data_IF_879275470130
#
_entry.id   IF_879275470130
#
_cell.length_a   1.000
_cell.length_b   1.000
_cell.length_c   1.000
_cell.angle_alpha   90.00
_cell.angle_beta   90.00
_cell.angle_gamma   90.00
#
_symmetry.space_group_name_H-M   'P 1'
#
loop_
_entity.id
_entity.type
_entity.pdbx_description
1 polymer ?
#
# COMPACT_ATOMS: atom_id res chain seq x y z
N UNK A 1 -46.70 -34.55 0.52
CA UNK A 1 -45.63 -34.71 -0.07
C UNK A 1 -44.59 -33.69 -0.46
N UNK A 2 -45.59 -32.44 -0.67
CA UNK A 2 -44.58 -31.19 -1.40
C UNK A 2 -44.47 -30.64 -0.25
N UNK A 3 -44.78 -30.37 0.61
CA UNK A 3 -43.88 -29.72 1.98
C UNK A 3 -43.26 -30.77 2.33
N UNK A 4 -42.97 -31.80 2.66
CA UNK A 4 -41.72 -32.50 2.95
C UNK A 4 -40.90 -32.28 2.07
N UNK A 5 -40.73 -32.47 0.71
CA UNK A 5 -39.50 -31.79 -0.29
C UNK A 5 -39.45 -31.45 -0.73
N UNK A 6 -39.94 -30.23 -0.06
CA UNK A 6 -39.56 -28.68 0.16
C UNK A 6 -38.57 -28.57 1.48
N UNK A 7 -39.12 -29.03 2.39
CA UNK A 7 -38.22 -29.21 3.43
C UNK A 7 -36.84 -29.74 3.09
N UNK A 8 -36.91 -31.03 2.54
CA UNK A 8 -35.51 -31.35 2.27
C UNK A 8 -34.72 -31.03 1.42
N UNK A 9 -35.15 -29.93 0.78
CA UNK A 9 -34.59 -29.52 -0.69
C UNK A 9 -34.12 -28.34 0.55
N UNK A 10 -34.84 -27.45 1.50
CA UNK A 10 -34.28 -26.33 2.19
C UNK A 10 -33.20 -26.65 3.49
N UNK A 11 -33.40 -28.12 4.05
CA UNK A 11 -32.43 -28.89 4.65
C UNK A 11 -30.75 -29.51 4.08
N UNK A 12 -30.76 -29.68 2.92
CA UNK A 12 -30.17 -29.78 1.79
C UNK A 12 -29.26 -28.90 1.45
N UNK A 13 -30.01 -27.05 0.92
CA UNK A 13 -29.40 -26.17 0.54
C UNK A 13 -29.03 -25.81 2.40
N UNK A 14 -29.09 -26.06 3.64
CA UNK A 14 -27.99 -25.55 4.11
C UNK A 14 -27.02 -26.55 4.87
N UNK A 15 -27.18 -27.45 4.63
CA UNK A 15 -25.78 -28.20 4.77
C UNK A 15 -24.88 -28.05 3.71
N UNK A 16 -25.11 -27.59 2.87
CA UNK A 16 -24.35 -27.41 1.62
C UNK A 16 -23.96 -25.62 1.68
N UNK A 17 -23.50 -24.81 2.66
CA UNK A 17 -23.57 -23.52 2.61
C UNK A 17 -21.95 -23.54 3.16
N UNK A 18 -21.04 -24.35 2.04
CA UNK A 18 -19.45 -24.22 2.24
C UNK A 18 -19.28 -22.86 2.85
N UNK A 19 -18.73 -23.36 4.13
CA UNK A 19 -17.90 -22.06 4.91
C UNK A 19 -16.66 -21.51 4.50
N UNK A 20 -17.06 -20.64 3.29
CA UNK A 20 -16.31 -19.86 2.97
C UNK A 20 -15.70 -19.15 3.82
N UNK A 21 -14.59 -19.46 4.55
CA UNK A 21 -13.69 -18.86 5.01
C UNK A 21 -12.70 -17.89 4.53
N UNK A 22 -13.02 -16.87 4.16
CA UNK A 22 -12.20 -15.87 3.52
C UNK A 22 -10.59 -16.02 3.89
N UNK A 23 -9.44 -16.51 3.56
CA UNK A 23 -7.90 -16.90 3.58
C UNK A 23 -7.32 -15.41 3.93
N UNK A 24 -8.27 -14.30 4.08
CA UNK A 24 -7.55 -13.22 4.48
C UNK A 24 -6.29 -13.11 5.14
N UNK A 25 -5.05 -12.17 4.72
CA UNK A 25 -4.37 -11.92 4.98
C UNK A 25 -3.28 -10.82 4.00
N UNK A 26 -2.30 -10.29 5.07
CA UNK A 26 -0.81 -9.44 4.16
C UNK A 26 0.56 -10.28 4.73
N UNK A 27 0.92 -10.63 4.04
CA UNK A 27 1.65 -11.72 4.06
C UNK A 27 2.82 -11.29 4.11
N UNK A 28 4.25 -11.78 4.52
CA UNK A 28 5.51 -11.42 4.61
C UNK A 28 6.52 -11.94 3.12
N UNK A 29 6.60 -11.39 2.22
CA UNK A 29 7.24 -12.15 1.41
C UNK A 29 8.16 -13.26 1.67
N UNK A 30 9.06 -12.88 2.85
CA UNK A 30 10.48 -13.80 2.73
C UNK A 30 9.51 -15.30 3.59
N UNK A 31 8.39 -15.33 4.43
CA UNK A 31 8.00 -16.30 5.07
C UNK A 31 6.89 -17.54 4.23
N UNK A 32 6.93 -16.78 2.43
CA UNK A 32 5.96 -17.34 1.84
C UNK A 32 6.19 -18.86 1.82
N UNK A 33 7.38 -18.91 1.93
CA UNK A 33 7.87 -20.64 1.61
C UNK A 33 6.71 -21.70 2.50
N UNK A 34 7.08 -21.16 4.34
CA UNK A 34 6.74 -21.69 5.42
C UNK A 34 5.20 -21.67 5.60
N UNK A 35 4.41 -20.18 5.29
CA UNK A 35 3.16 -19.91 5.54
C UNK A 35 1.75 -20.22 4.26
N UNK A 36 2.32 -19.71 3.04
CA UNK A 36 0.95 -19.51 2.22
C UNK A 36 1.18 -20.45 0.99
N UNK A 37 2.21 -20.58 0.67
CA UNK A 37 2.76 -21.17 -0.55
C UNK A 37 2.02 -22.37 -1.23
N UNK A 38 1.60 -23.43 -0.03
CA UNK A 38 1.10 -24.37 -0.60
C UNK A 38 -0.55 -24.33 -0.75
N UNK A 39 -1.33 -22.82 -0.08
CA UNK A 39 -2.33 -22.55 -0.16
C UNK A 39 -2.45 -21.63 -1.77
N UNK A 40 -1.52 -20.89 -1.89
CA UNK A 40 -1.36 -20.40 -3.49
C UNK A 40 -1.53 -21.40 -4.74
N UNK A 41 -0.80 -22.37 -4.26
CA UNK A 41 -0.82 -23.24 -5.47
C UNK A 41 -2.11 -24.43 -5.46
N UNK A 42 -2.67 -24.68 -4.04
CA UNK A 42 -4.63 -25.10 -4.54
C UNK A 42 -5.29 -24.23 -5.17
N UNK A 43 -4.71 -22.91 -4.87
CA UNK A 43 -5.65 -21.54 -5.49
C UNK A 43 -5.27 -21.77 -7.36
N UNK A 44 -4.40 -22.25 -7.73
CA UNK A 44 -3.85 -22.25 -9.30
C UNK A 44 -2.40 -21.22 -9.17
N UNK A 45 -1.52 -20.71 -8.32
CA UNK A 45 -0.59 -19.94 -8.42
C UNK A 45 0.27 -21.09 -8.94
N UNK A 46 1.46 -20.48 -9.84
CA UNK A 46 2.19 -21.73 -10.99
C UNK A 46 3.20 -21.44 -10.48
N UNK A 47 3.59 -20.06 -9.62
CA UNK A 47 5.30 -20.01 -9.22
C UNK A 47 5.33 -20.73 -8.35
N UNK A 48 7.15 -20.29 -8.15
CA UNK A 48 7.58 -21.03 -7.32
C UNK A 48 7.61 -19.93 -5.66
N UNK A 49 7.99 -20.60 -4.38
CA UNK A 49 7.76 -19.33 -3.70
C UNK A 49 9.61 -18.42 -3.94
N UNK A 50 10.14 -19.00 -4.62
CA UNK A 50 11.22 -18.18 -5.04
C UNK A 50 11.16 -17.47 -6.20
N UNK A 51 10.97 -18.00 -6.93
CA UNK A 51 10.32 -16.81 -8.35
C UNK A 51 9.70 -15.75 -7.51
N UNK A 52 9.11 -15.44 -6.75
CA UNK A 52 7.92 -14.76 -5.82
C UNK A 52 9.16 -13.82 -5.01
N UNK A 53 9.56 -14.34 -3.58
CA UNK A 53 10.79 -13.99 -3.24
C UNK A 53 12.28 -14.49 -3.44
N UNK A 54 13.43 -13.74 -3.65
CA UNK A 54 14.93 -14.74 -3.40
C UNK A 54 15.73 -13.04 -2.89
N UNK A 55 16.62 -13.67 -1.97
CA UNK A 55 17.58 -12.86 -1.65
C UNK A 55 19.09 -13.38 -2.82
N UNK A 56 18.88 -14.39 -3.57
CA UNK A 56 19.85 -15.10 -4.09
C UNK A 56 20.08 -14.88 -5.63
N UNK A 57 18.83 -14.83 -6.32
CA UNK A 57 18.56 -14.37 -7.62
C UNK A 57 17.68 -13.60 -7.77
N UNK A 58 17.50 -12.98 -9.05
CA UNK A 58 16.14 -11.96 -9.44
C UNK A 58 14.57 -12.71 -9.00
N UNK A 59 14.15 -12.06 -8.66
CA UNK A 59 12.59 -12.56 -8.12
C UNK A 59 11.00 -11.65 -8.70
N UNK A 60 10.18 -11.80 -8.72
CA UNK A 60 9.41 -10.50 -8.43
C UNK A 60 9.05 -9.32 -7.28
N UNK A 61 9.78 -9.76 -6.59
CA UNK A 61 10.01 -8.70 -5.37
C UNK A 61 11.14 -7.54 -6.13
N UNK A 62 11.34 -8.12 -7.07
CA UNK A 62 12.97 -6.94 -7.87
C UNK A 62 12.30 -6.04 -8.75
N UNK A 63 11.11 -6.44 -9.15
CA UNK A 63 10.02 -5.46 -10.00
C UNK A 63 9.02 -4.31 -9.29
N UNK A 64 8.75 -4.79 -7.88
CA UNK A 64 7.89 -4.26 -6.84
C UNK A 64 8.73 -2.82 -6.59
N UNK A 65 8.02 -1.91 -6.82
CA UNK A 65 8.80 -1.11 -6.15
C UNK A 65 7.64 -0.25 -5.21
N UNK A 66 8.49 0.69 -4.34
CA UNK A 66 7.33 1.33 -3.40
C UNK A 66 7.56 3.12 -4.10
N UNK A 67 7.03 4.21 -4.16
CA UNK A 67 6.93 5.38 -3.92
C UNK A 67 6.89 5.94 -3.18
N UNK A 68 7.89 7.03 -2.86
CA UNK A 68 7.90 8.31 -1.64
C UNK A 68 8.61 9.18 -2.05
N UNK A 69 8.94 9.62 -0.51
CA UNK A 69 9.66 11.05 -0.51
C UNK A 69 10.71 10.58 -0.19
N UNK A 70 11.83 11.62 0.04
CA UNK A 70 13.48 11.96 1.18
C UNK A 70 13.06 12.97 1.81
N UNK A 71 13.15 12.74 2.93
CA UNK A 71 13.36 14.33 4.00
C UNK A 71 14.46 14.06 4.93
N UNK A 72 15.05 14.82 5.21
CA UNK A 72 15.99 14.38 5.85
C UNK A 72 17.20 13.26 6.03
N UNK A 73 16.53 12.53 4.79
CA UNK A 73 18.06 11.59 4.55
C UNK A 73 17.33 10.16 4.77
N UNK A 74 15.88 10.12 5.28
CA UNK A 74 15.02 9.19 5.55
C UNK A 74 13.93 8.92 3.76
N UNK A 75 14.01 8.01 3.71
CA UNK A 75 12.77 7.34 2.65
C UNK A 75 11.55 7.33 3.44
N UNK A 76 10.09 7.42 3.09
CA UNK A 76 8.88 7.25 3.25
C UNK A 76 7.96 7.04 2.79
N UNK A 77 7.78 6.25 2.06
CA UNK A 77 6.76 5.75 1.03
C UNK A 77 5.52 5.57 0.77
N UNK A 78 4.59 6.01 0.33
CA UNK A 78 3.36 6.14 -0.11
C UNK A 78 2.28 5.74 -0.87
N UNK A 79 3.18 4.82 -1.70
CA UNK A 79 2.11 4.04 -3.34
C UNK A 79 3.31 2.72 -3.30
N UNK A 80 2.87 2.03 -3.98
CA UNK A 80 3.28 0.95 -4.74
C UNK A 80 3.02 0.92 -6.42
N UNK A 81 4.22 0.58 -6.95
CA UNK A 81 4.39 0.70 -8.07
C UNK A 81 4.75 -0.42 -8.84
N UNK A 82 5.47 -0.93 -10.13
CA UNK A 82 5.40 -1.87 -10.94
C UNK A 82 6.54 -1.38 -11.78
N UNK A 83 7.78 -2.02 -12.28
CA UNK A 83 8.67 -2.30 -13.27
C UNK A 83 8.28 -3.12 -14.42
N UNK A 84 7.99 -2.75 -15.47
CA UNK A 84 7.17 -3.34 -16.79
C UNK A 84 8.58 -3.55 -17.92
N UNK A 85 9.67 -2.98 -17.95
CA UNK A 85 10.27 -2.94 -18.75
C UNK A 85 11.89 -2.87 -18.22
N UNK A 86 13.01 -3.31 -19.64
CA UNK A 86 13.82 -3.47 -19.26
C UNK A 86 14.53 -2.03 -19.15
N UNK A 87 14.53 -0.97 -19.25
CA UNK A 87 14.69 0.54 -18.90
C UNK A 87 13.93 1.39 -17.90
N UNK A 88 13.75 0.74 -16.51
CA UNK A 88 12.43 1.34 -15.87
C UNK A 88 11.61 2.20 -15.85
N UNK A 89 10.95 1.76 -16.89
CA UNK A 89 9.29 2.11 -16.58
C UNK A 89 8.44 1.57 -15.79
N UNK A 90 8.21 2.46 -15.21
CA UNK A 90 7.61 2.18 -13.86
C UNK A 90 5.94 2.47 -14.06
N UNK A 91 5.08 1.49 -13.80
CA UNK A 91 3.78 1.75 -13.85
C UNK A 91 3.43 2.05 -12.21
N UNK A 92 2.33 2.66 -12.14
CA UNK A 92 1.14 3.33 -10.51
C UNK A 92 0.25 4.04 -10.98
N UNK A 93 -0.80 3.94 -9.72
CA UNK A 93 -2.64 4.77 -10.18
C UNK A 93 -1.33 5.93 -10.45
N UNK A 94 -2.52 6.81 -11.37
CA UNK A 94 -2.87 7.95 -11.27
C UNK A 94 -3.03 9.09 -10.32
N UNK A 95 -3.77 8.54 -8.86
CA UNK A 95 -3.69 9.45 -7.69
C UNK A 95 -2.52 9.08 -7.12
N UNK A 96 -1.35 8.04 -7.06
CA UNK A 96 -0.35 8.16 -6.42
C UNK A 96 0.86 9.17 -7.19
N UNK A 97 0.87 9.15 -8.42
CA UNK A 97 1.48 10.00 -9.51
C UNK A 97 0.60 11.54 -9.07
N UNK A 98 -0.34 11.63 -8.88
CA UNK A 98 -0.99 12.71 -8.81
C UNK A 98 -0.39 14.21 -8.13
N UNK A 99 0.28 14.06 -7.03
CA UNK A 99 0.77 15.24 -6.53
C UNK A 99 2.13 15.71 -7.63
N UNK A 100 2.88 14.63 -8.34
CA UNK A 100 4.11 14.82 -9.07
C UNK A 100 3.51 15.84 -10.44
N UNK A 101 1.89 15.00 -11.00
CA UNK A 101 1.73 15.88 -11.98
C UNK A 101 0.97 17.77 -11.54
N UNK A 102 0.63 17.51 -10.52
CA UNK A 102 0.21 18.52 -10.01
C UNK A 102 1.29 19.84 -10.11
N UNK A 103 2.47 19.24 -9.56
CA UNK A 103 3.59 20.19 -8.99
C UNK A 103 3.69 21.06 -10.67
N UNK A 104 3.94 19.40 -11.50
CA UNK A 104 4.03 19.89 -12.84
C UNK A 104 3.13 20.63 -13.92
N UNK A 105 2.61 20.71 -13.41
CA UNK A 105 1.02 21.23 -14.15
C UNK A 105 1.34 23.19 -13.96
N UNK A 106 1.21 23.77 -15.16
CA UNK A 106 0.82 25.33 -14.77
C UNK A 106 -0.40 25.92 -15.43
N UNK A 107 -1.17 26.70 -15.87
CA UNK A 107 -2.20 27.35 -16.22
C UNK A 107 -1.88 27.08 -17.74
N UNK A 108 -1.18 26.99 -18.70
CA UNK A 108 -0.72 27.17 -19.61
C UNK A 108 -0.75 25.65 -20.41
N UNK A 109 -0.10 24.72 -19.22
CA UNK A 109 0.61 23.64 -19.32
C UNK A 109 -0.43 22.75 -18.23
N UNK A 110 -1.65 22.88 -18.26
CA UNK A 110 -2.43 21.62 -16.93
C UNK A 110 -2.60 20.51 -17.85
N UNK A 111 -1.58 19.66 -16.94
CA UNK A 111 -1.26 17.89 -17.18
C UNK A 111 -2.59 17.26 -16.50
N UNK A 112 -2.98 17.60 -15.70
CA UNK A 112 -4.18 16.99 -14.87
C UNK A 112 -5.38 17.09 -15.47
N UNK A 113 -5.80 18.40 -16.48
CA UNK A 113 -6.68 18.44 -17.43
C UNK A 113 -6.48 17.34 -18.63
N UNK A 114 -5.31 17.24 -19.05
CA UNK A 114 -4.98 17.23 -20.98
C UNK A 114 -4.49 16.08 -20.72
N UNK A 115 -3.89 15.49 -19.72
CA UNK A 115 -3.02 14.33 -19.95
C UNK A 115 -1.75 14.83 -19.55
N UNK A 116 -0.57 14.53 -20.23
CA UNK A 116 0.99 14.48 -20.43
C UNK A 116 1.28 13.07 -20.97
N UNK A 117 2.17 13.23 -22.33
CA UNK A 117 2.50 12.33 -22.96
C UNK A 117 4.25 12.23 -23.54
N UNK A 118 4.99 11.36 -23.09
CA UNK A 118 6.44 12.06 -23.54
C UNK A 118 6.69 11.72 -24.90
N UNK A 119 6.90 12.01 -25.54
CA UNK A 119 7.19 10.74 -27.30
C UNK A 119 8.70 10.52 -27.43
N UNK A 120 9.44 10.68 -26.35
CA UNK A 120 10.83 10.17 -26.17
C UNK A 120 11.57 10.47 -24.95
N UNK A 121 12.33 10.34 -24.33
CA UNK A 121 13.16 10.06 -23.17
C UNK A 121 13.70 11.58 -22.63
N UNK A 122 13.89 12.22 -23.89
CA UNK A 122 14.04 13.69 -23.16
C UNK A 122 12.77 14.59 -23.52
N UNK A 123 12.13 14.34 -23.47
CA UNK A 123 10.70 14.68 -23.03
C UNK A 123 9.93 14.58 -21.80
N UNK A 124 10.33 13.69 -21.28
CA UNK A 124 10.23 13.22 -19.69
C UNK A 124 10.04 14.33 -18.57
N UNK A 125 9.49 14.25 -18.10
CA UNK A 125 9.56 15.50 -16.36
C UNK A 125 10.27 15.20 -15.55
N UNK A 126 10.72 15.85 -15.07
CA UNK A 126 11.60 15.46 -13.78
C UNK A 126 10.60 15.73 -12.78
N UNK A 127 10.22 14.85 -11.82
CA UNK A 127 8.90 14.84 -10.51
C UNK A 127 10.20 14.97 -9.62
N UNK A 128 9.82 15.96 -9.39
CA UNK A 128 11.26 16.36 -7.99
C UNK A 128 10.93 16.32 -6.79
N UNK A 129 11.53 15.32 -5.86
CA UNK A 129 11.30 14.87 -4.71
C UNK A 129 10.50 13.68 -4.62
N UNK A 130 10.19 13.74 -6.00
CA UNK A 130 9.47 12.25 -5.93
C UNK A 130 10.71 10.87 -5.87
N UNK A 131 10.57 9.80 -5.20
CA UNK A 131 11.69 8.61 -5.03
C UNK A 131 10.99 7.41 -5.53
N UNK A 132 11.64 6.33 -6.22
CA UNK A 132 11.15 5.01 -6.26
C UNK A 132 12.10 4.18 -5.55
N UNK A 133 11.91 2.67 -4.17
CA UNK A 133 12.66 2.55 -4.02
C UNK A 133 12.34 0.87 -4.13
N UNK A 134 12.94 -0.14 -4.19
CA UNK A 134 12.64 -1.29 -4.14
C UNK A 134 13.19 -2.54 -2.69
N UNK A 135 12.65 -3.14 -2.78
CA UNK A 135 13.51 -4.07 -1.74
C UNK A 135 14.13 -5.21 -1.88
N UNK A 136 15.81 -4.83 -1.46
CA UNK A 136 16.99 -5.93 -1.28
C UNK A 136 16.56 -7.08 -0.59
N UNK A 137 16.11 -6.81 0.68
CA UNK A 137 16.46 -7.95 1.58
C UNK A 137 14.98 -7.85 2.84
N UNK A 138 14.55 -8.22 3.67
CA UNK A 138 13.78 -8.82 4.91
C UNK A 138 14.86 -9.62 6.06
N UNK A 139 15.31 -8.99 7.09
CA UNK A 139 16.03 -9.63 8.03
C UNK A 139 15.07 -9.61 9.44
N UNK A 140 14.67 -10.71 9.93
CA UNK A 140 13.98 -10.95 11.60
C UNK A 140 15.57 -10.41 12.23
N UNK A 141 14.97 -8.98 13.15
CA UNK A 141 15.92 -9.00 14.18
C UNK A 141 15.20 -8.49 15.67
N UNK A 142 14.17 -10.13 15.43
CA UNK A 142 13.56 -9.41 16.94
C UNK A 142 14.07 -9.67 18.25
N UNK A 143 15.11 -10.86 18.01
CA UNK A 143 15.66 -11.17 19.14
C UNK A 143 17.19 -10.10 19.80
N UNK A 144 17.60 -9.58 18.54
CA UNK A 144 18.46 -8.22 18.37
C UNK A 144 17.52 -7.11 19.25
N UNK A 145 16.49 -6.58 19.04
CA UNK A 145 15.96 -5.59 19.09
C UNK A 145 15.50 -5.83 20.80
N UNK A 146 15.03 -6.68 21.21
CA UNK A 146 14.67 -7.15 22.84
C UNK A 146 15.75 -7.57 23.50
N UNK A 147 16.81 -7.57 23.09
CA UNK A 147 18.11 -7.83 23.96
C UNK A 147 18.31 -7.17 25.21
N UNK A 148 17.96 -6.41 25.67
CA UNK A 148 17.88 -5.36 26.72
C UNK A 148 16.30 -5.21 27.51
N UNK A 149 15.11 -5.44 26.79
CA UNK A 149 14.27 -5.79 27.09
C UNK A 149 13.97 -6.72 28.02
N UNK A 150 13.40 -6.23 29.66
CA UNK A 150 13.21 -7.09 30.75
C UNK A 150 12.07 -7.15 31.32
N UNK A 151 11.48 -8.27 31.61
CA UNK A 151 10.06 -8.12 32.07
C UNK A 151 10.08 -7.53 33.77
N UNK A 152 8.45 -6.57 33.64
CA UNK A 152 8.40 -5.64 35.15
C UNK A 152 9.38 -4.43 34.51
N UNK A 153 10.20 -3.84 33.39
CA UNK A 153 10.67 -2.41 32.84
C UNK A 153 9.43 -1.60 32.80
N UNK A 154 9.97 -0.64 32.90
CA UNK A 154 8.97 0.76 32.77
C UNK A 154 8.38 1.06 31.26
N UNK A 155 7.37 1.33 30.76
CA UNK A 155 7.30 1.51 29.53
C UNK A 155 8.20 2.38 28.82
N UNK A 156 8.52 3.61 29.34
CA UNK A 156 9.09 4.65 28.93
C UNK A 156 10.82 3.90 28.63
N UNK A 157 11.12 3.12 29.65
CA UNK A 157 12.84 2.46 29.55
C UNK A 157 12.88 1.45 28.61
N UNK A 158 11.48 0.82 28.39
CA UNK A 158 11.55 -0.39 27.30
C UNK A 158 11.69 0.39 26.00
N UNK A 159 10.70 0.97 25.70
CA UNK A 159 10.29 2.25 24.65
C UNK A 159 11.91 2.81 24.05
N UNK A 160 12.65 2.91 24.82
CA UNK A 160 14.13 3.89 24.92
C UNK A 160 14.83 2.69 24.51
N UNK A 161 15.09 1.24 25.34
CA UNK A 161 15.86 0.57 24.98
C UNK A 161 15.24 0.35 23.60
N UNK A 162 14.48 -0.38 22.71
CA UNK A 162 14.04 -0.36 21.69
C UNK A 162 14.23 -0.10 20.80
N UNK A 163 14.30 1.38 20.98
CA UNK A 163 14.82 2.61 19.95
C UNK A 163 16.00 3.16 19.66
N UNK A 164 17.01 2.58 21.04
CA UNK A 164 18.56 2.31 21.19
C UNK A 164 18.72 1.17 20.01
N UNK A 165 18.13 0.60 20.61
CA UNK A 165 18.64 -1.00 19.69
C UNK A 165 17.89 -0.88 18.14
N UNK A 166 16.70 -0.41 17.65
CA UNK A 166 16.69 0.35 16.54
C UNK A 166 17.44 0.71 15.27
N UNK A 167 17.73 2.20 16.24
CA UNK A 167 18.66 3.17 15.79
C UNK A 167 20.46 2.52 15.50
N UNK A 168 20.31 1.47 16.26
CA UNK A 168 21.92 0.96 16.34
C UNK A 168 21.94 -0.27 14.99
N UNK A 169 20.96 -0.89 14.74
CA UNK A 169 20.79 -2.40 13.83
C UNK A 169 20.73 -1.40 12.34
N UNK A 170 19.81 -0.25 12.49
CA UNK A 170 19.48 0.33 10.95
C UNK A 170 20.79 1.26 10.58
N UNK A 171 21.55 1.50 11.47
CA UNK A 171 23.06 2.14 11.45
C UNK A 171 23.92 1.26 10.74
N UNK A 172 24.29 0.21 11.38
CA UNK A 172 24.82 -1.24 10.14
C UNK A 172 24.46 -1.39 9.11
N UNK A 173 23.11 -1.51 8.83
CA UNK A 173 22.60 -2.10 7.83
C UNK A 173 22.89 -0.88 6.76
N UNK A 174 23.33 0.16 6.76
CA UNK A 174 23.64 1.11 5.74
C UNK A 174 25.11 1.60 5.78
N UNK A 175 25.62 0.79 6.64
CA UNK A 175 27.17 1.21 6.36
C UNK A 175 27.79 1.02 5.20
N UNK A 176 28.17 1.76 4.13
CA UNK A 176 28.92 1.70 3.14
C UNK A 176 28.65 0.86 1.73
N UNK A 177 27.12 0.88 2.06
CA UNK A 177 26.70 0.51 0.66
C UNK A 177 25.83 1.28 -0.07
N UNK A 178 25.37 2.63 0.64
CA UNK A 178 24.11 3.65 -0.20
C UNK A 178 23.07 2.92 0.06
N UNK A 179 22.22 2.15 1.26
CA UNK A 179 21.21 1.53 1.10
C UNK A 179 20.57 2.27 2.47
N UNK A 180 18.88 2.54 2.16
CA UNK A 180 18.39 2.92 3.01
C UNK A 180 17.93 1.24 3.98
N UNK A 181 17.50 1.63 4.74
CA UNK A 181 16.97 0.41 6.28
C UNK A 181 16.23 0.88 7.12
N UNK A 182 15.42 0.19 7.76
CA UNK A 182 13.86 0.34 8.14
C UNK A 182 13.59 -0.58 9.06
N UNK A 183 13.45 -0.56 10.05
CA UNK A 183 12.90 -1.34 10.83
C UNK A 183 11.70 -1.26 11.05
N UNK A 184 10.89 -2.16 11.16
CA UNK A 184 8.99 -2.01 11.45
C UNK A 184 9.15 -3.16 12.66
N UNK A 185 7.98 -2.76 13.19
CA UNK A 185 7.41 -3.32 14.32
C UNK A 185 6.52 -4.22 13.91
N UNK A 186 6.85 -5.32 13.97
CA UNK A 186 4.91 -6.43 13.37
C UNK A 186 4.73 -7.04 15.19
N UNK A 187 3.23 -7.17 14.91
CA UNK A 187 2.54 -8.08 16.05
C UNK A 187 2.53 -7.33 17.10
N UNK A 188 2.21 -5.94 17.30
CA UNK A 188 1.99 -4.70 18.48
C UNK A 188 3.35 -4.90 19.13
N UNK A 189 4.71 -5.13 18.49
CA UNK A 189 5.41 -5.18 19.14
C UNK A 189 6.31 -6.60 19.29
N UNK A 190 5.92 -7.42 18.99
CA UNK A 190 6.35 -8.89 19.55
C UNK A 190 7.45 -9.30 18.68
N UNK A 191 7.50 -8.85 17.46
CA UNK A 191 8.26 -9.07 16.18
C UNK A 191 8.72 -7.70 15.81
N UNK A 192 10.28 -7.75 15.14
CA UNK A 192 11.01 -6.85 13.96
C UNK A 192 11.30 -7.19 12.91
N UNK A 193 11.35 -6.74 12.20
CA UNK A 193 11.90 -6.80 10.78
C UNK A 193 12.74 -5.78 10.24
N UNK A 194 13.83 -5.95 9.92
CA UNK A 194 14.54 -5.39 9.09
C UNK A 194 14.42 -5.18 7.60
N UNK A 195 13.60 -4.10 7.30
CA UNK A 195 13.81 -3.78 5.91
C UNK A 195 15.03 -3.08 5.30
N UNK A 196 15.71 -3.56 4.09
CA UNK A 196 16.48 -2.84 3.22
C UNK A 196 16.37 -2.54 1.79
N UNK A 197 16.43 -1.27 1.43
CA UNK A 197 16.21 -1.04 0.42
C UNK A 197 16.85 0.01 -0.58
N UNK A 198 16.56 -0.03 -1.82
CA UNK A 198 17.95 0.66 -2.90
C UNK A 198 16.52 2.01 -3.20
N UNK A 199 17.30 2.95 -3.02
CA UNK A 199 16.52 4.40 -3.22
C UNK A 199 17.18 5.21 -4.56
N UNK A 200 16.26 5.17 -5.54
CA UNK A 200 16.22 6.12 -6.60
C UNK A 200 15.70 7.56 -6.64
N UNK A 201 16.54 8.21 -6.59
CA UNK A 201 15.56 9.59 -6.62
C UNK A 201 15.34 10.44 -7.75
N UNK A 202 15.84 10.05 -9.13
CA UNK A 202 15.43 10.25 -10.50
C UNK A 202 14.34 9.57 -10.56
N UNK A 203 12.87 10.30 -10.74
CA UNK A 203 12.00 9.52 -11.35
C UNK A 203 11.19 10.56 -12.37
N UNK A 204 11.08 10.27 -13.35
CA UNK A 204 10.60 11.09 -14.19
C UNK A 204 8.99 10.69 -14.86
N UNK A 205 8.19 11.81 -15.41
CA UNK A 205 6.88 11.35 -15.56
C UNK A 205 7.03 11.02 -17.08
N UNK A 206 6.70 9.81 -17.35
CA UNK A 206 6.76 9.62 -18.84
C UNK A 206 5.17 9.74 -19.82
N UNK A 207 4.17 9.47 -19.02
CA UNK A 207 2.70 9.41 -18.92
C UNK A 207 1.98 9.45 -17.89
N UNK A 208 0.56 10.33 -18.56
CA UNK A 208 -0.64 10.25 -17.54
C UNK A 208 -1.93 10.64 -18.59
N UNK A 209 -2.65 10.03 -18.03
CA UNK A 209 -3.96 10.63 -19.01
C UNK A 209 -4.95 11.61 -18.18
N UNK A 210 -5.80 12.57 -18.86
CA UNK A 210 -6.47 13.36 -18.27
C UNK A 210 -7.34 13.05 -17.09
N UNK A 211 -7.79 13.76 -16.22
CA UNK A 211 -8.21 13.77 -15.00
C UNK A 211 -9.80 12.68 -15.22
N UNK A 212 -10.26 13.02 -15.96
CA UNK A 212 -11.19 12.92 -17.06
C UNK A 212 -11.70 11.03 -16.78
N UNK A 213 -10.25 10.97 -17.29
CA UNK A 213 -9.90 9.07 -17.33
C UNK A 213 -9.54 8.55 -15.79
N UNK A 214 -8.41 9.36 -15.58
CA UNK A 214 -7.74 8.61 -14.35
C UNK A 214 -8.43 9.25 -13.05
N UNK A 215 -9.10 9.93 -12.83
CA UNK A 215 -10.27 9.61 -12.28
C UNK A 215 -11.89 9.62 -11.88
N UNK A 216 -11.66 9.03 -13.51
CA UNK A 216 -13.44 9.16 -13.96
C UNK A 216 -14.58 9.02 -13.00
N UNK A 217 -15.32 9.55 -12.39
CA UNK A 217 -16.28 9.46 -11.63
C UNK A 217 -16.33 10.65 -10.16
N UNK A 218 -14.80 10.61 -10.34
CA UNK A 218 -14.04 11.74 -9.03
C UNK A 218 -14.41 11.52 -7.41
N UNK A 219 -15.04 12.36 -6.86
CA UNK A 219 -15.44 11.71 -5.67
C UNK A 219 -17.25 11.13 -5.39
N UNK A 220 -17.61 10.95 -6.21
CA UNK A 220 -19.10 9.98 -6.73
C UNK A 220 -18.54 8.28 -6.42
N UNK A 221 -17.52 8.10 -7.10
CA UNK A 221 -16.95 6.16 -7.35
C UNK A 221 -16.06 6.31 -6.47
N UNK A 222 -15.36 7.08 -6.10
CA UNK A 222 -14.64 6.47 -4.84
C UNK A 222 -15.04 5.88 -3.97
N UNK A 223 -14.01 4.45 -3.56
CA UNK A 223 -14.95 3.74 -2.81
C UNK A 223 -15.70 2.34 -3.45
N UNK A 224 -16.64 2.75 -4.59
CA UNK A 224 -17.24 2.08 -5.16
C UNK A 224 -17.34 0.83 -6.35
N UNK A 225 -17.60 -0.12 -6.29
CA UNK A 225 -17.56 -1.22 -7.66
C UNK A 225 -19.29 -1.00 -8.04
N UNK A 226 -19.91 -1.22 -9.35
CA UNK A 226 -18.84 -0.94 -10.42
C UNK A 226 -18.20 -0.42 -10.81
N UNK A 227 -16.99 0.25 -10.91
CA UNK A 227 -16.13 1.35 -11.37
C UNK A 227 -15.27 1.00 -13.19
N UNK A 228 -14.59 2.17 -13.27
CA UNK A 228 -15.01 2.66 -14.84
C UNK A 228 -13.70 3.62 -14.78
N UNK A 229 -13.28 3.64 -13.96
CA UNK A 229 -12.14 4.47 -13.80
C UNK A 229 -10.78 3.96 -13.99
N UNK A 230 -9.54 4.43 -15.44
CA UNK A 230 -8.57 4.23 -15.99
C UNK A 230 -7.07 4.84 -14.89
N UNK A 231 -7.41 4.46 -13.91
CA UNK A 231 -6.44 4.98 -13.09
C UNK A 231 -5.23 4.70 -12.83
N UNK A 232 -4.08 5.12 -13.97
CA UNK A 232 -3.06 4.55 -13.97
C UNK A 232 -1.90 6.15 -14.28
N UNK A 233 -0.58 6.14 -14.24
CA UNK A 233 0.25 6.93 -14.56
C UNK A 233 1.58 6.49 -14.89
N UNK A 234 2.79 6.46 -15.37
CA UNK A 234 3.83 6.10 -15.86
C UNK A 234 5.11 7.05 -15.77
N UNK A 235 5.88 6.65 -15.19
CA UNK A 235 6.96 6.82 -14.89
C UNK A 235 8.21 6.39 -15.04
N UNK A 236 9.43 6.89 -14.99
CA UNK A 236 10.60 5.96 -15.20
C UNK A 236 11.80 6.39 -14.35
N UNK A 237 11.92 5.28 -13.47
CA UNK A 237 13.72 5.23 -12.85
C UNK A 237 14.45 5.47 -13.75
N UNK A 238 16.12 6.67 -13.35
CA UNK A 238 16.67 6.89 -13.85
C UNK A 238 18.09 7.28 -12.49
N UNK A 239 19.11 6.46 -12.48
CA UNK A 239 20.05 6.22 -12.40
C UNK A 239 21.17 6.81 -12.40
N UNK A 240 22.69 7.04 -11.92
CA UNK A 240 23.58 7.57 -12.53
C UNK A 240 24.64 6.52 -13.42
N UNK A 241 25.08 7.20 -14.67
CA UNK A 241 26.37 6.25 -15.56
C UNK A 241 26.82 5.52 -14.74
N UNK A 242 27.38 5.36 -13.62
CA UNK A 242 28.14 4.55 -12.80
C UNK A 242 27.15 3.35 -12.23
N UNK A 243 25.61 3.52 -12.60
CA UNK A 243 24.69 2.26 -12.54
C UNK A 243 24.13 2.71 -10.90
N UNK A 244 24.60 3.43 -10.43
CA UNK A 244 23.84 3.68 -9.22
C UNK A 244 22.97 4.58 -8.73
N UNK A 245 22.07 4.32 -7.88
CA UNK A 245 20.95 5.34 -7.30
C UNK A 245 21.63 6.96 -7.27
N UNK A 246 21.42 8.11 -8.43
CA UNK A 246 21.33 9.65 -8.31
C UNK A 246 20.30 10.58 -7.84
N UNK A 247 20.77 11.67 -7.80
CA UNK A 247 19.73 12.65 -8.22
C UNK A 247 19.81 13.03 -9.50
N UNK A 248 19.19 14.11 -9.81
CA UNK A 248 18.31 14.21 -10.77
C UNK A 248 19.89 14.90 -11.42
N UNK A 249 20.25 14.38 -12.51
CA UNK A 249 20.92 14.53 -13.72
C UNK A 249 20.40 14.88 -15.04
N UNK A 250 20.84 15.58 -16.53
CA UNK A 250 21.27 14.94 -17.67
C UNK A 250 21.70 14.15 -17.86
N UNK A 251 22.39 13.71 -17.26
CA UNK A 251 23.94 12.89 -17.65
C UNK A 251 23.10 11.50 -17.47
N UNK A 252 21.97 11.29 -16.48
CA UNK A 252 21.21 10.14 -15.91
C UNK A 252 21.13 9.45 -17.34
N UNK A 253 21.05 8.18 -16.51
CA UNK A 253 20.56 6.86 -17.92
C UNK A 253 19.62 5.94 -17.03
N UNK A 254 18.27 5.36 -17.79
CA UNK A 254 17.33 4.55 -17.78
C UNK A 254 17.93 3.80 -17.06
N UNK A 255 17.02 3.39 -15.65
CA UNK A 255 17.29 2.15 -14.54
C UNK A 255 17.23 0.98 -15.50
N UNK A 256 18.15 0.11 -15.33
CA UNK A 256 18.34 -1.34 -15.61
C UNK A 256 17.61 -2.16 -14.99
N UNK A 257 16.59 -2.83 -14.66
CA UNK A 257 15.90 -3.41 -13.52
C UNK A 257 16.52 -5.36 -13.49
N UNK A 258 16.76 -5.44 -12.19
CA UNK A 258 17.07 -7.15 -12.10
C UNK A 258 15.64 -7.80 -12.54
N UNK A 259 14.79 -7.12 -12.40
CA UNK A 259 13.54 -7.83 -12.74
C UNK A 259 12.29 -6.94 -13.74
N UNK A 260 11.60 -7.64 -14.64
CA UNK A 260 10.86 -6.48 -14.79
C UNK A 260 9.28 -7.49 -15.25
N UNK A 261 8.36 -6.82 -14.79
CA UNK A 261 7.32 -7.98 -15.12
C UNK A 261 6.38 -7.67 -16.47
N UNK A 262 6.21 -9.04 -17.20
CA UNK A 262 5.37 -8.72 -18.33
C UNK A 262 4.34 -8.85 -17.92
N UNK A 263 3.43 -7.94 -19.39
CA UNK A 263 2.00 -7.52 -19.81
C UNK A 263 1.41 -8.65 -20.01
N UNK A 264 0.36 -8.87 -19.81
CA UNK A 264 -0.46 -10.35 -20.29
C UNK A 264 -1.75 -9.36 -21.12
N UNK A 265 -1.98 -9.53 -22.06
CA UNK A 265 -2.71 -9.43 -23.16
C UNK A 265 -3.56 -10.11 -23.21
N UNK A 266 -3.61 -10.95 -23.15
CA UNK A 266 -5.04 -12.36 -22.82
C UNK A 266 -6.61 -12.24 -22.23
N UNK A 267 -6.37 -11.29 -21.33
CA UNK A 267 -7.50 -10.78 -20.73
C UNK A 267 -7.45 -11.83 -19.65
N UNK A 268 -8.25 -11.28 -18.34
CA UNK A 268 -8.83 -11.91 -17.14
C UNK A 268 -10.38 -12.82 -17.02
N UNK A 269 -10.81 -13.78 -16.62
CA UNK A 269 -11.86 -14.46 -16.08
C UNK A 269 -11.80 -14.72 -14.90
N UNK A 270 -13.57 -14.82 -14.14
CA UNK A 270 -13.56 -15.58 -12.71
C UNK A 270 -12.77 -16.68 -12.12
N UNK A 271 -12.30 -16.60 -11.26
CA UNK A 271 -11.49 -17.39 -10.76
C UNK A 271 -10.04 -17.95 -11.09
N UNK A 272 -9.55 -16.68 -11.74
CA UNK A 272 -7.95 -16.58 -12.24
C UNK A 272 -7.62 -16.48 -11.16
N UNK A 273 -6.58 -17.45 -10.76
CA UNK A 273 -5.36 -16.62 -9.60
C UNK A 273 -4.48 -15.79 -9.99
N UNK A 274 -5.25 -14.58 -8.32
CA UNK A 274 -4.67 -13.47 -8.62
C UNK A 274 -3.90 -13.09 -7.34
N UNK A 275 -2.20 -12.75 -7.37
CA UNK A 275 -1.46 -12.20 -6.27
C UNK A 275 -1.26 -11.07 -6.88
N UNK A 276 -1.20 -9.85 -5.77
CA UNK A 276 -1.21 -8.77 -5.26
C UNK A 276 0.37 -8.58 -4.13
N UNK A 277 0.82 -8.12 -4.87
CA UNK A 277 2.17 -7.36 -3.83
C UNK A 277 2.29 -5.93 -3.92
N UNK A 278 3.23 -5.40 -2.67
CA UNK A 278 3.08 -4.40 -2.64
C UNK A 278 3.26 -3.88 -1.19
N UNK A 279 3.00 -2.42 -0.65
CA UNK A 279 3.06 -1.81 0.66
C UNK A 279 1.87 -1.11 1.25
N UNK A 280 1.23 -2.11 1.57
CA UNK A 280 0.26 -1.86 2.75
C UNK A 280 0.57 -1.44 3.79
N UNK A 281 -0.05 -0.05 3.69
CA UNK A 281 -0.08 0.90 5.18
C UNK A 281 -0.36 0.85 6.39
N UNK A 282 -1.65 0.83 6.79
CA UNK A 282 -2.26 0.32 7.84
C UNK A 282 -3.19 -0.60 8.01
N UNK A 283 -3.00 -1.44 8.95
CA UNK A 283 -4.73 -2.49 9.35
C UNK A 283 -4.72 -2.46 10.83
N UNK A 284 -6.12 -2.43 11.20
CA UNK A 284 -6.36 -2.70 12.62
C UNK A 284 -7.07 -4.23 12.89
N UNK A 285 -6.61 -5.01 12.23
CA UNK A 285 -6.82 -6.42 12.27
C UNK A 285 -7.25 -6.88 13.54
N UNK A 286 -6.63 -6.37 14.88
CA UNK A 286 -6.86 -7.14 15.93
C UNK A 286 -7.30 -6.19 17.16
N UNK A 287 -8.31 -4.88 16.55
CA UNK A 287 -8.75 -3.78 17.59
C UNK A 287 -9.95 -4.68 18.22
N UNK A 288 -9.43 -4.79 18.96
CA UNK A 288 -10.77 -5.22 20.22
C UNK A 288 -12.47 -4.34 19.84
N UNK A 289 -13.52 -5.11 19.95
CA UNK A 289 -14.61 -4.68 19.85
C UNK A 289 -14.98 -3.33 20.97
N UNK A 290 -14.63 -3.02 21.34
CA UNK A 290 -14.92 -1.97 22.29
C UNK A 290 -13.92 -0.36 21.57
N UNK A 291 -13.11 -0.88 20.70
CA UNK A 291 -12.18 -0.07 20.04
C UNK A 291 -13.12 -0.03 18.61
N UNK A 292 -13.08 -1.04 17.60
CA UNK A 292 -14.48 -0.87 17.13
C UNK A 292 -16.10 -0.17 17.01
N UNK A 293 -16.37 -0.07 18.38
CA UNK A 293 -17.16 0.40 18.71
C UNK A 293 -16.81 2.15 18.62
N UNK A 294 -15.81 2.49 19.36
CA UNK A 294 -15.04 3.78 19.74
C UNK A 294 -15.06 4.75 18.35
N UNK A 295 -14.95 3.27 17.40
CA UNK A 295 -14.64 3.87 15.75
C UNK A 295 -16.36 4.30 14.61
N UNK A 296 -16.60 3.32 15.22
CA UNK A 296 -18.19 3.48 14.67
C UNK A 296 -18.82 4.39 15.50
N UNK A 297 -18.87 5.16 16.78
CA UNK A 297 -19.79 6.03 17.42
C UNK A 297 -19.40 7.32 17.83
N UNK A 298 -17.80 7.57 17.80
CA UNK A 298 -16.93 8.68 18.21
C UNK A 298 -16.01 8.75 17.19
N UNK A 299 -15.06 8.36 16.50
CA UNK A 299 -13.87 9.02 16.18
C UNK A 299 -14.29 9.21 14.67
N UNK A 300 -14.95 8.03 13.92
CA UNK A 300 -15.34 8.81 12.60
C UNK A 300 -16.13 9.55 12.12
N UNK A 301 -17.25 9.73 13.39
CA UNK A 301 -18.34 10.56 13.18
C UNK A 301 -17.74 11.77 13.41
N UNK A 302 -16.67 12.62 14.12
CA UNK A 302 -16.29 13.68 14.58
C UNK A 302 -15.21 13.92 13.14
N UNK A 303 -14.32 12.71 12.67
CA UNK A 303 -13.55 13.22 10.99
C UNK A 303 -14.43 13.65 10.26
N UNK A 304 -15.45 12.68 9.83
CA UNK A 304 -16.89 12.93 8.82
C UNK A 304 -17.24 14.57 9.26
N UNK A 305 -17.41 14.96 10.08
CA UNK A 305 -18.15 16.43 10.47
C UNK A 305 -16.98 17.55 10.39
N UNK A 306 -16.16 16.98 10.79
CA UNK A 306 -14.70 18.14 10.65
C UNK A 306 -13.91 18.30 9.54
N UNK A 307 -14.13 17.17 8.37
CA UNK A 307 -13.10 17.00 7.42
C UNK A 307 -14.29 17.63 6.42
N UNK A 308 -15.62 17.09 6.35
CA UNK A 308 -16.75 17.05 4.88
C UNK A 308 -16.59 18.78 4.88
N UNK A 309 -17.09 19.87 5.93
CA UNK A 309 -16.44 21.14 6.41
C UNK A 309 -15.76 21.63 5.44
N UNK A 310 -14.34 21.21 5.77
CA UNK A 310 -13.25 21.74 5.24
C UNK A 310 -13.41 21.61 3.96
N UNK A 311 -13.63 20.69 3.57
CA UNK A 311 -13.88 19.83 1.86
C UNK A 311 -14.63 20.91 1.02
N UNK A 312 -15.71 21.43 1.53
CA UNK A 312 -17.23 22.34 0.89
C UNK A 312 -16.13 23.70 1.38
N UNK A 313 -16.08 24.09 1.91
CA UNK A 313 -14.60 25.13 1.93
C UNK A 313 -14.08 25.30 0.65
N UNK A 314 -12.80 23.96 1.00
CA UNK A 314 -12.08 24.52 -0.46
C UNK A 314 -12.67 24.40 -1.35
N UNK A 315 -13.60 23.44 -1.64
CA UNK A 315 -14.19 22.74 -3.15
C UNK A 315 -14.31 24.48 -3.78
N UNK A 316 -15.55 25.22 -3.12
CA UNK A 316 -15.78 26.26 -2.47
C UNK A 316 -14.71 27.65 -3.96
N UNK A 317 -13.63 27.12 -3.31
CA UNK A 317 -12.70 28.21 -3.54
C UNK A 317 -11.96 27.48 -5.37
N UNK A 318 -12.08 26.17 -5.28
CA UNK A 318 -11.19 25.46 -6.12
C UNK A 318 -12.40 25.74 -7.71
N UNK A 319 -13.51 26.38 -7.19
CA UNK A 319 -14.49 25.91 -8.50
C UNK A 319 -14.36 27.61 -8.94
N UNK A 320 -14.33 28.51 -8.25
CA UNK A 320 -13.86 30.20 -8.88
C UNK A 320 -12.59 30.09 -9.21
N UNK A 321 -11.73 29.47 -9.17
CA UNK A 321 -10.38 29.84 -9.64
C UNK A 321 -9.28 28.27 -10.49
N UNK A 322 -9.26 28.13 -11.64
CA UNK A 322 -8.03 27.20 -11.67
C UNK A 322 -6.72 27.44 -11.37
N UNK A 323 -6.46 28.50 -10.82
CA UNK A 323 -5.53 28.38 -10.20
C UNK A 323 -5.35 27.98 -8.45
N UNK A 324 -6.35 28.31 -7.89
CA UNK A 324 -6.27 27.48 -6.32
C UNK A 324 -6.49 26.07 -7.11
N UNK A 325 -7.26 25.69 -7.78
CA UNK A 325 -7.76 24.58 -8.62
C UNK A 325 -6.42 23.72 -8.56
N UNK A 326 -5.21 24.29 -9.04
CA UNK A 326 -4.31 23.07 -8.97
C UNK A 326 -3.53 23.04 -8.24
N UNK A 327 -3.31 24.70 -7.31
CA UNK A 327 -2.59 24.23 -6.07
C UNK A 327 -3.14 23.98 -4.84
N UNK A 328 -4.52 23.44 -4.86
CA UNK A 328 -5.42 22.72 -3.58
C UNK A 328 -5.52 21.09 -4.48
N UNK A 329 -5.17 20.61 -5.44
CA UNK A 329 -5.59 19.57 -6.59
C UNK A 329 -5.29 18.13 -5.52
N UNK A 330 -4.14 18.17 -5.22
CA UNK A 330 -3.13 16.59 -4.21
C UNK A 330 -4.20 16.51 -2.83
N UNK A 331 -3.94 17.49 -2.42
CA UNK A 331 -4.43 17.93 -0.77
C UNK A 331 -5.86 17.79 -0.56
N UNK A 332 -6.79 18.59 -1.44
CA UNK A 332 -8.40 17.84 -2.28
C UNK A 332 -8.78 16.56 -1.96
N UNK A 333 -7.75 16.14 -2.97
CA UNK A 333 -8.14 14.22 -3.16
C UNK A 333 -7.94 13.69 -2.25
N UNK A 334 -6.70 13.92 -1.52
CA UNK A 334 -6.09 12.93 -0.40
C UNK A 334 -7.15 13.14 0.92
N UNK A 335 -7.58 14.53 1.26
CA UNK A 335 -8.69 14.56 2.57
C UNK A 335 -10.35 13.90 1.35
N UNK A 336 -10.84 14.16 0.96
CA UNK A 336 -11.64 13.54 -0.19
C UNK A 336 -11.66 12.02 0.10
N UNK A 337 -10.58 11.65 -0.15
CA UNK A 337 -10.25 10.17 -0.25
C UNK A 337 -10.43 9.82 2.06
N UNK A 338 -9.79 10.01 2.21
CA UNK A 338 -10.22 9.79 3.79
C UNK A 338 -11.26 9.92 4.46
N UNK A 339 -11.98 11.06 3.50
CA UNK A 339 -13.55 11.79 4.44
C UNK A 339 -14.39 10.14 4.01
N UNK A 340 -14.03 9.74 2.84
CA UNK A 340 -14.98 8.68 2.38
C UNK A 340 -14.68 7.31 3.26
N UNK A 341 -13.40 7.09 3.02
CA UNK A 341 -13.22 6.26 3.70
C UNK A 341 -13.55 6.03 5.29
N UNK A 342 -13.88 6.90 6.21
CA UNK A 342 -14.52 6.86 7.61
C UNK A 342 -15.93 6.78 7.18
N UNK A 343 -16.33 7.47 6.52
CA UNK A 343 -17.99 7.20 5.80
C UNK A 343 -18.24 5.82 5.69
N UNK A 344 -17.57 5.16 4.91
CA UNK A 344 -17.46 3.69 4.28
C UNK A 344 -17.55 2.89 5.55
N UNK A 345 -16.31 3.23 6.70
CA UNK A 345 -16.21 2.33 7.73
C UNK A 345 -17.64 2.64 8.58
N UNK A 346 -17.57 3.89 8.76
CA UNK A 346 -19.01 3.70 9.89
C UNK A 346 -20.28 3.21 9.57
N UNK A 347 -20.85 3.16 8.11
CA UNK A 347 -21.82 2.72 7.36
C UNK A 347 -21.44 1.05 7.40
N UNK A 348 -20.41 0.40 7.64
CA UNK A 348 -20.12 -1.07 7.19
C UNK A 348 -20.06 -1.58 9.21
N UNK A 349 -19.23 -0.64 9.99
CA UNK A 349 -19.33 -1.17 11.41
C UNK A 349 -21.03 -0.81 11.70
N UNK A 350 -21.78 -0.20 11.02
CA UNK A 350 -23.50 -0.16 11.74
C UNK A 350 -24.44 -0.80 10.90
N UNK A 351 -23.91 -1.57 9.70
CA UNK A 351 -24.87 -2.64 8.86
C UNK A 351 -24.26 -3.94 9.05
N UNK A 352 -22.82 -4.30 9.50
CA UNK A 352 -22.56 -5.88 9.56
C UNK A 352 -22.50 -5.83 10.97
N UNK A 353 -22.62 -7.32 11.08
CA UNK A 353 -21.82 -7.80 12.32
C UNK A 353 -20.93 -7.82 12.86
N UNK A 354 -19.68 -7.41 12.05
CA UNK A 354 -18.55 -6.75 12.50
C UNK A 354 -18.15 -7.04 14.07
N UNK A 355 -18.72 -6.14 14.57
CA UNK A 355 -18.36 -5.41 15.68
C UNK A 355 -19.10 -6.85 16.75
N UNK A 356 -20.23 -7.64 16.54
CA UNK A 356 -20.62 -8.92 17.31
C UNK A 356 -19.47 -10.06 16.85
N UNK A 357 -19.47 -9.92 16.01
CA UNK A 357 -18.28 -10.98 15.88
C UNK A 357 -17.22 -10.99 16.42
N UNK A 358 -16.54 -9.72 16.49
CA UNK A 358 -15.30 -9.16 17.30
C UNK A 358 -15.40 -9.29 18.90
N UNK A 359 -16.78 -9.57 19.35
CA UNK A 359 -17.24 -9.49 20.57
C UNK A 359 -16.95 -10.85 20.83
N UNK A 360 -17.66 -11.96 20.16
CA UNK A 360 -17.45 -13.39 20.15
C UNK A 360 -15.81 -14.01 20.05
N UNK A 361 -15.40 -13.05 19.39
CA UNK A 361 -13.60 -13.58 19.52
C UNK A 361 -13.08 -12.86 20.93
N UNK A 362 -13.17 -11.80 21.08
CA UNK A 362 -13.22 -11.40 22.60
C UNK A 362 -13.22 -12.12 23.97
N UNK A 363 -14.51 -12.58 23.97
CA UNK A 363 -14.63 -13.48 24.89
C UNK A 363 -14.40 -15.00 25.11
N UNK A 364 -13.59 -15.29 23.27
CA UNK A 364 -13.36 -16.63 23.47
C UNK A 364 -11.59 -16.49 23.74
N UNK A 365 -10.88 -15.44 23.34
CA UNK A 365 -9.89 -15.31 24.20
C UNK A 365 -9.88 -15.02 25.43
N UNK A 366 -10.54 -14.00 26.09
CA UNK A 366 -10.25 -13.80 27.70
C UNK A 366 -10.93 -15.18 28.20
N UNK A 367 -11.48 -16.40 27.54
CA UNK A 367 -11.86 -17.67 28.35
C UNK A 367 -10.78 -18.45 27.82
N UNK A 368 -9.51 -18.46 27.21
CA UNK A 368 -8.27 -19.28 26.78
C UNK A 368 -7.48 -18.59 27.50
N UNK A 369 -7.80 -17.96 27.82
CA UNK A 369 -6.74 -16.77 29.46
C UNK A 369 -7.38 -17.01 30.68
N UNK A 370 -8.20 -17.33 31.15
CA UNK A 370 -8.87 -17.44 32.02
C UNK A 370 -8.45 -19.48 32.63
N UNK A 371 -8.21 -20.03 31.20
CA UNK A 371 -8.16 -21.55 31.46
C UNK A 371 -6.74 -21.84 31.54
N UNK A 372 -5.83 -21.19 31.54
CA UNK A 372 -4.73 -20.84 31.33
C UNK A 372 -4.03 -20.19 32.71
N UNK A 373 -4.73 -19.45 33.59
CA UNK A 373 -4.53 -18.81 35.15
C UNK A 373 -4.96 -20.37 35.74
#
# INVERSE_FOLDING_TARGET
MKFLKLLFVSIFISVFTIFSKADEGMWIPSLLSKLNYADMQKLGCKLTAEEIYSINHSSIKDAIFQLGHESNGEFSGFCTAEIVSGQGLLFTNHHCGYDAIAKLSTVEHDYLANGFWSKNMNEELSAEGLCASHLIRIDDVTARVLENVKDGMKEEERTAAIRKAVAAIEKEAKEGNGYQAKIKQFFAGNEYYLFVYEVFKDVRLVGAPPSSIGKFGGDTDNWMWPRHTGDFSIFRVYMGADGKPANYSKDNVPYKPLYHLNISIKGVKPNDFTMIMGYPGQTERYLTASGMEYKRDVYNPALVKLVGKKLDVWKKYMDASQEVKIALASDYAGLANGYKLWQGEMVTLQKTDAVAQRKMYDERLQAWIDADA
#
